data_IF_232227422951
#
_entry.id   IF_232227422951
#
_cell.length_a   1.000
_cell.length_b   1.000
_cell.length_c   1.000
_cell.angle_alpha   90.00
_cell.angle_beta   90.00
_cell.angle_gamma   90.00
#
_symmetry.space_group_name_H-M   'P 1'
#
loop_
_entity.id
_entity.type
_entity.pdbx_description
1 polymer ?
#
# COMPACT_ATOMS: atom_id res chain seq x y z
N UNK A 1 4.96 -20.27 9.03
CA UNK A 1 5.72 -18.68 8.44
C UNK A 1 4.54 -18.40 6.98
N UNK A 2 4.12 -17.07 6.91
CA UNK A 2 3.02 -16.40 6.00
C UNK A 2 3.83 -16.62 4.50
N UNK A 3 2.84 -16.76 3.53
CA UNK A 3 3.63 -15.80 1.94
C UNK A 3 3.41 -15.29 2.09
N UNK A 4 4.21 -14.56 1.31
CA UNK A 4 3.61 -12.90 0.68
C UNK A 4 3.30 -12.76 -1.03
N UNK A 5 2.39 -12.57 -1.38
CA UNK A 5 2.00 -12.47 -2.73
C UNK A 5 1.80 -11.55 -3.55
N UNK A 6 2.65 -11.01 -4.25
CA UNK A 6 2.46 -10.52 -5.50
C UNK A 6 1.52 -10.90 -6.87
N UNK A 7 0.19 -10.47 -6.42
CA UNK A 7 -0.64 -10.88 -6.87
C UNK A 7 -0.94 -10.79 -8.24
N UNK A 8 -0.61 -11.16 -9.18
CA UNK A 8 -0.52 -10.49 -10.30
C UNK A 8 -0.51 -11.85 -11.77
N UNK A 9 -1.09 -12.19 -12.42
CA UNK A 9 -0.12 -13.02 -14.05
C UNK A 9 0.17 -12.34 -14.46
N UNK A 10 1.77 -13.14 -15.05
CA UNK A 10 1.73 -12.31 -16.20
C UNK A 10 1.81 -12.50 -17.52
N UNK A 11 0.73 -13.53 -17.71
CA UNK A 11 0.55 -13.68 -19.21
C UNK A 11 0.02 -12.69 -20.20
N UNK A 12 0.47 -12.55 -21.55
CA UNK A 12 1.06 -11.56 -22.50
C UNK A 12 -0.47 -10.95 -23.19
N UNK A 13 -1.53 -11.89 -22.62
CA UNK A 13 -2.54 -11.32 -23.86
C UNK A 13 -3.67 -10.96 -22.50
N UNK A 14 -3.24 -10.88 -21.38
CA UNK A 14 -4.00 -10.21 -19.93
C UNK A 14 -3.62 -8.79 -20.22
N UNK A 15 -4.45 -7.92 -19.90
CA UNK A 15 -4.44 -6.65 -19.84
C UNK A 15 -4.11 -6.02 -18.17
N UNK A 16 -2.84 -5.07 -18.27
CA UNK A 16 -2.53 -5.26 -16.87
C UNK A 16 -3.02 -4.35 -16.38
N UNK A 17 -4.87 -4.16 -15.99
CA UNK A 17 -5.54 -3.58 -15.35
C UNK A 17 -5.85 -4.60 -14.97
N UNK A 18 -6.32 -5.74 -15.48
CA UNK A 18 -6.95 -7.01 -15.08
C UNK A 18 -6.17 -8.03 -14.60
N UNK A 19 -4.93 -7.99 -14.39
CA UNK A 19 -3.91 -9.07 -13.73
C UNK A 19 -4.18 -9.41 -12.63
N UNK A 20 -4.20 -8.63 -11.52
CA UNK A 20 -4.63 -8.82 -9.93
C UNK A 20 -6.21 -9.96 -9.91
N UNK A 21 -7.33 -9.35 -11.16
CA UNK A 21 -8.43 -10.14 -10.39
C UNK A 21 -8.35 -11.36 -11.35
N UNK A 22 -7.46 -11.69 -12.39
CA UNK A 22 -7.12 -12.76 -12.90
C UNK A 22 -6.13 -13.70 -11.87
N UNK A 23 -5.26 -13.40 -11.43
CA UNK A 23 -4.80 -14.21 -10.45
C UNK A 23 -5.28 -14.52 -9.11
N UNK A 24 -6.37 -13.86 -8.55
CA UNK A 24 -6.90 -14.33 -8.12
C UNK A 24 -7.99 -15.43 -7.91
N UNK A 25 -8.90 -15.15 -8.99
CA UNK A 25 -9.32 -16.33 -9.69
C UNK A 25 -8.68 -17.45 -9.99
N UNK A 26 -8.09 -17.85 -10.99
CA UNK A 26 -7.13 -18.37 -11.14
C UNK A 26 -6.18 -19.45 -10.35
N UNK A 27 -5.87 -18.66 -9.52
CA UNK A 27 -4.62 -19.00 -8.33
C UNK A 27 -4.88 -18.75 -7.45
N UNK A 28 -5.26 -17.62 -6.36
CA UNK A 28 -5.22 -17.43 -5.00
C UNK A 28 -6.48 -18.34 -4.39
N UNK A 29 -7.73 -18.67 -5.07
CA UNK A 29 -8.70 -19.43 -4.08
C UNK A 29 -8.55 -20.71 -4.75
N UNK A 30 -7.61 -21.09 -5.77
CA UNK A 30 -6.80 -22.98 -5.53
C UNK A 30 -5.81 -23.22 -4.17
N UNK A 31 -5.40 -21.86 -4.16
CA UNK A 31 -4.06 -22.26 -3.31
C UNK A 31 -5.04 -22.11 -2.12
N UNK A 32 -5.67 -20.98 -1.61
CA UNK A 32 -6.21 -21.32 -0.75
C UNK A 32 -7.34 -22.75 -0.09
N UNK A 33 -7.98 -23.29 -1.09
CA UNK A 33 -8.29 -24.57 -1.18
C UNK A 33 -7.30 -25.50 -0.72
N UNK A 34 -6.24 -25.54 -1.27
CA UNK A 34 -5.17 -26.45 -1.18
C UNK A 34 -5.07 -26.65 0.38
N UNK A 35 -4.40 -25.56 0.67
CA UNK A 35 -3.81 -25.44 2.32
C UNK A 35 -4.90 -24.02 3.02
N UNK A 36 -5.42 -24.63 3.78
CA UNK A 36 -6.79 -23.53 4.34
C UNK A 36 -6.07 -23.54 5.68
N UNK A 37 -4.61 -24.20 6.07
CA UNK A 37 -4.39 -23.32 7.44
C UNK A 37 -3.15 -22.49 7.19
N UNK A 38 -2.94 -22.05 5.78
CA UNK A 38 -1.33 -21.21 5.43
C UNK A 38 -1.70 -19.76 5.63
N UNK A 39 -1.16 -19.19 6.00
CA UNK A 39 -1.47 -18.26 6.48
C UNK A 39 -0.64 -17.05 5.52
N UNK A 40 -1.64 -16.55 4.55
CA UNK A 40 -1.02 -15.50 2.98
C UNK A 40 -1.76 -13.91 3.51
N UNK A 41 -0.66 -13.40 2.97
CA UNK A 41 -0.57 -11.33 2.65
C UNK A 41 -0.99 -11.78 0.91
N UNK A 42 -1.88 -11.35 0.56
CA UNK A 42 -2.05 -10.80 -0.63
C UNK A 42 -1.46 -9.46 -0.70
N UNK A 43 -0.16 -9.33 -0.63
CA UNK A 43 0.55 -8.10 -0.73
C UNK A 43 -0.01 -6.72 -2.01
N UNK A 44 0.11 -5.07 -1.55
CA UNK A 44 -0.76 -4.32 -2.22
C UNK A 44 -1.38 -4.49 -3.04
N UNK A 45 -2.35 -4.64 -2.37
CA UNK A 45 -3.79 -4.79 -3.32
C UNK A 45 -4.39 -3.03 -4.05
N UNK A 46 -4.89 -3.48 -5.29
CA UNK A 46 -5.16 -2.54 -5.95
C UNK A 46 -6.55 -2.03 -6.92
N UNK A 47 -7.51 -3.37 -6.21
CA UNK A 47 -8.96 -3.51 -6.56
C UNK A 47 -9.71 -3.85 -6.03
N UNK A 48 -10.60 -3.08 -5.50
CA UNK A 48 -12.13 -3.91 -5.16
C UNK A 48 -12.45 -5.24 -4.97
N UNK A 49 -11.92 -5.84 -6.24
CA UNK A 49 -12.13 -7.23 -5.82
C UNK A 49 -11.33 -8.04 -5.11
N UNK A 50 -9.95 -7.37 -5.31
CA UNK A 50 -9.30 -8.20 -3.96
C UNK A 50 -9.39 -7.72 -2.54
N UNK A 51 -10.20 -6.40 -2.64
CA UNK A 51 -11.03 -5.91 -1.17
C UNK A 51 -11.86 -6.65 -0.65
N UNK A 52 -12.42 -6.75 -1.87
CA UNK A 52 -13.91 -7.98 -1.49
C UNK A 52 -13.55 -9.21 -0.52
N UNK A 53 -12.73 -9.75 -2.13
CA UNK A 53 -11.72 -11.40 -1.35
C UNK A 53 -11.49 -11.51 -0.32
N UNK A 54 -10.31 -10.57 0.37
CA UNK A 54 -10.08 -11.06 1.42
C UNK A 54 -11.05 -10.16 2.99
N UNK A 55 -11.80 -9.39 2.22
CA UNK A 55 -12.95 -9.24 3.56
C UNK A 55 -14.12 -10.16 3.92
N UNK A 56 -14.15 -11.31 2.52
CA UNK A 56 -14.94 -11.98 2.96
C UNK A 56 -14.69 -13.28 2.92
N UNK A 57 -13.24 -13.64 3.37
CA UNK A 57 -12.63 -14.62 3.81
C UNK A 57 -12.63 -14.94 5.28
N UNK A 58 -13.08 -15.78 5.94
CA UNK A 58 -13.57 -15.78 6.90
C UNK A 58 -12.72 -16.91 8.33
N UNK A 59 -11.88 -17.83 7.54
CA UNK A 59 -10.91 -18.54 8.17
C UNK A 59 -9.62 -17.82 9.18
N UNK A 60 -9.74 -18.01 10.47
CA UNK A 60 -8.69 -17.88 11.47
C UNK A 60 -7.75 -18.61 12.47
N UNK A 61 -6.71 -18.47 12.63
CA UNK A 61 -5.74 -19.28 13.19
C UNK A 61 -6.37 -19.45 14.55
N UNK A 62 -5.95 -20.50 15.59
CA UNK A 62 -6.03 -20.56 16.92
C UNK A 62 -5.97 -19.14 17.85
N UNK A 63 -5.36 -18.04 17.35
CA UNK A 63 -5.51 -16.86 18.22
C UNK A 63 -6.79 -15.90 17.91
N UNK A 64 -7.66 -16.58 16.85
CA UNK A 64 -8.47 -15.33 16.08
C UNK A 64 -8.37 -14.63 15.07
N UNK A 65 -6.43 -14.95 14.73
CA UNK A 65 -6.49 -13.95 14.03
C UNK A 65 -6.41 -14.02 12.38
N UNK A 66 -6.90 -13.70 11.43
CA UNK A 66 -6.93 -14.19 9.91
C UNK A 66 -6.28 -15.01 9.32
N UNK A 67 -6.09 -15.52 8.23
CA UNK A 67 -5.36 -16.80 7.73
C UNK A 67 -5.13 -15.98 6.31
N UNK A 68 -6.31 -15.24 5.93
CA UNK A 68 -5.64 -14.11 4.36
C UNK A 68 -5.98 -12.80 4.86
N UNK A 69 -4.64 -11.84 4.82
CA UNK A 69 -4.59 -10.45 4.84
C UNK A 69 -4.01 -9.48 3.49
N UNK A 70 -4.46 -8.53 3.89
CA UNK A 70 -3.47 -8.08 2.30
C UNK A 70 -2.52 -6.54 3.15
N UNK A 71 -2.26 -6.10 2.15
CA UNK A 71 -1.24 -5.02 2.72
C UNK A 71 -1.84 -4.20 1.84
N UNK A 72 -2.44 -2.58 2.21
CA UNK A 72 -2.22 -1.51 0.92
C UNK A 72 -1.36 -0.55 1.42
N UNK A 73 -0.66 0.25 0.02
CA UNK A 73 -0.21 1.23 -0.13
C UNK A 73 -0.63 2.47 0.03
N UNK A 74 0.33 3.30 0.57
CA UNK A 74 -0.33 5.00 0.72
C UNK A 74 -0.46 5.40 -0.83
N UNK A 75 0.21 4.99 -1.89
CA UNK A 75 -0.19 5.41 -3.10
C UNK A 75 -1.50 4.64 -4.15
N UNK A 76 -1.55 3.94 -3.46
CA UNK A 76 -3.18 3.40 -3.85
C UNK A 76 -4.28 3.91 -2.85
N UNK A 77 -3.93 4.66 -1.93
CA UNK A 77 -5.11 5.07 -1.04
C UNK A 77 -5.10 6.44 -1.57
N UNK A 78 -4.37 7.23 -2.06
CA UNK A 78 -4.20 8.60 -2.77
C UNK A 78 -4.44 8.85 -3.83
N UNK A 79 -4.40 7.81 -4.24
CA UNK A 79 -4.41 8.13 -6.35
C UNK A 79 -4.55 7.14 -6.89
N UNK A 80 -5.81 7.50 -8.03
CA UNK A 80 -5.94 6.59 -9.10
C UNK A 80 -5.49 6.58 -10.51
N UNK A 81 -5.43 5.65 -11.32
CA UNK A 81 -4.71 6.11 -12.65
C UNK A 81 -4.69 7.11 -13.61
N UNK A 82 -5.42 8.30 -13.47
CA UNK A 82 -5.74 9.52 -13.99
C UNK A 82 -4.22 10.30 -13.24
N UNK A 83 -3.49 9.92 -12.28
CA UNK A 83 -2.59 10.41 -11.38
C UNK A 83 -1.25 10.58 -12.33
N UNK A 84 -1.37 9.39 -13.16
CA UNK A 84 -0.13 8.66 -14.11
C UNK A 84 -0.16 9.84 -15.09
N UNK A 85 -1.38 10.01 -15.19
CA UNK A 85 -1.77 10.84 -16.69
C UNK A 85 -1.90 12.39 -16.76
N UNK A 86 -2.33 12.89 -15.55
CA UNK A 86 -2.36 13.86 -15.15
C UNK A 86 -1.43 15.25 -15.38
N UNK A 87 -1.77 15.85 -16.97
CA UNK A 87 -0.76 16.97 -17.68
C UNK A 87 -0.01 16.04 -18.62
N UNK A 88 0.02 14.89 -18.49
CA UNK A 88 1.08 14.12 -19.42
C UNK A 88 1.30 12.75 -18.47
N UNK A 89 2.55 12.42 -19.38
CA UNK A 89 2.55 10.93 -18.55
C UNK A 89 3.77 10.97 -17.40
N UNK A 90 3.55 10.85 -15.80
CA UNK A 90 3.89 11.02 -15.01
C UNK A 90 4.87 9.49 -14.24
N UNK A 91 6.22 8.81 -14.46
CA UNK A 91 6.46 7.98 -14.80
C UNK A 91 6.57 7.78 -12.86
N UNK A 92 6.61 8.61 -12.16
CA UNK A 92 6.99 8.66 -10.62
C UNK A 92 5.88 8.16 -9.71
N UNK A 93 4.63 7.78 -10.77
CA UNK A 93 3.43 7.60 -10.28
C UNK A 93 3.43 6.03 -10.71
N UNK A 94 4.10 5.54 -11.65
CA UNK A 94 3.94 3.90 -12.31
C UNK A 94 4.54 2.80 -11.15
N UNK A 95 3.93 1.92 -10.72
CA UNK A 95 3.92 0.92 -9.88
C UNK A 95 3.14 -0.08 -10.61
N UNK A 96 3.86 -1.43 -9.93
CA UNK A 96 2.92 -2.41 -9.83
C UNK A 96 2.45 -3.13 -8.96
N UNK A 97 1.27 -3.87 -8.50
CA UNK A 97 0.23 -3.41 -9.95
C UNK A 97 -0.30 -2.21 -10.23
N UNK A 98 -0.50 -1.77 -11.24
CA UNK A 98 -0.39 -0.20 -11.56
C UNK A 98 -1.69 0.26 -11.02
N UNK A 99 -1.90 1.61 -10.47
CA UNK A 99 -2.75 2.29 -10.21
C UNK A 99 -4.33 2.04 -11.27
N UNK A 100 -5.24 1.86 -10.43
CA UNK A 100 -6.34 1.59 -11.22
C UNK A 100 -7.49 2.74 -11.27
N UNK A 101 -8.80 2.16 -11.82
CA UNK A 101 -9.99 3.37 -11.65
C UNK A 101 -10.46 3.53 -10.22
N UNK A 102 -10.98 5.17 -10.39
CA UNK A 102 -11.34 5.56 -8.84
C UNK A 102 -12.24 4.95 -8.22
N UNK A 103 -12.86 4.05 -8.83
CA UNK A 103 -13.95 2.82 -7.98
C UNK A 103 -13.22 1.71 -7.26
N UNK A 104 -12.02 1.21 -7.29
CA UNK A 104 -11.04 0.72 -7.03
C UNK A 104 -10.15 1.19 -5.95
N UNK A 105 -9.48 2.56 -6.00
CA UNK A 105 -9.38 3.78 -4.93
C UNK A 105 -10.22 3.70 -3.55
N UNK A 106 -11.46 3.91 -3.96
CA UNK A 106 -12.35 4.50 -3.13
C UNK A 106 -12.28 3.05 -2.12
N UNK A 107 -12.78 1.94 -3.12
CA UNK A 107 -12.50 0.44 -1.93
C UNK A 107 -11.22 0.08 -1.40
N UNK A 108 -10.23 0.60 -1.67
CA UNK A 108 -9.11 -0.23 -1.14
C UNK A 108 -9.45 1.43 0.50
N UNK A 109 -9.42 2.34 0.00
CA UNK A 109 -9.77 3.40 1.02
C UNK A 109 -10.67 3.04 2.42
N UNK A 110 -12.19 2.39 1.77
CA UNK A 110 -12.73 1.73 2.81
C UNK A 110 -12.31 0.85 3.66
N UNK A 111 -11.56 -0.18 2.73
CA UNK A 111 -10.95 -1.53 3.17
C UNK A 111 -10.01 -1.05 4.37
N UNK A 112 -9.01 -0.31 3.86
CA UNK A 112 -8.10 0.37 5.00
C UNK A 112 -8.34 1.08 6.03
N UNK A 113 -9.48 1.69 6.10
CA UNK A 113 -9.96 2.98 7.05
C UNK A 113 -11.27 1.49 8.11
N UNK A 114 -11.70 0.50 7.31
CA UNK A 114 -13.25 -0.02 8.47
C UNK A 114 -12.32 -0.56 9.22
N UNK A 115 -11.40 -0.87 10.03
CA UNK A 115 -10.77 -1.15 11.27
C UNK A 115 -10.86 -2.63 11.29
N UNK A 116 -10.83 -3.60 10.26
CA UNK A 116 -10.56 -5.00 9.26
C UNK A 116 -9.42 -5.33 10.15
N UNK A 117 -9.15 -6.22 10.72
CA UNK A 117 -7.83 -6.77 10.91
C UNK A 117 -7.16 -7.33 9.65
N UNK A 118 -7.74 -7.61 8.84
CA UNK A 118 -6.97 -8.69 7.31
C UNK A 118 -6.32 -7.44 6.82
N UNK A 119 -6.69 -5.43 6.93
CA UNK A 119 -5.87 -4.47 5.89
C UNK A 119 -5.09 -4.15 7.13
N UNK A 120 -3.78 -3.96 6.27
CA UNK A 120 -2.68 -3.64 7.74
C UNK A 120 -1.95 -2.46 6.67
N UNK A 121 -0.90 -1.71 6.99
CA UNK A 121 0.66 -1.24 6.17
C UNK A 121 1.54 -1.97 5.55
N UNK A 122 1.61 -2.03 4.67
CA UNK A 122 2.93 -2.24 3.74
C UNK A 122 2.72 -0.65 3.11
N UNK A 123 4.10 -0.50 2.94
CA UNK A 123 4.32 0.52 1.80
C UNK A 123 4.78 0.25 0.45
N UNK A 124 4.80 -1.06 0.00
CA UNK A 124 5.62 -0.90 -0.85
C UNK A 124 6.62 0.15 -1.87
N UNK A 125 7.27 0.76 -0.64
CA UNK A 125 8.19 1.63 -0.98
C UNK A 125 9.59 1.75 -1.67
N UNK A 126 9.22 1.95 -3.00
CA UNK A 126 10.30 1.32 -4.23
C UNK A 126 11.13 2.00 -4.80
N UNK A 127 12.38 2.06 -4.02
CA UNK A 127 13.00 3.65 -4.41
C UNK A 127 13.97 3.42 -6.05
N UNK A 128 13.59 4.10 -6.90
CA UNK A 128 14.88 3.75 -7.70
C UNK A 128 15.38 5.19 -8.37
N UNK A 129 16.39 5.10 -8.77
CA UNK A 129 17.20 6.54 -9.58
C UNK A 129 16.29 7.23 -10.89
N UNK A 130 16.34 8.61 -10.57
CA UNK A 130 15.25 9.49 -11.53
C UNK A 130 15.55 8.57 -12.61
N UNK A 131 16.66 8.62 -13.60
CA UNK A 131 17.13 8.44 -14.31
C UNK A 131 16.81 7.24 -14.82
N UNK A 132 16.29 6.08 -14.05
CA UNK A 132 15.72 4.88 -14.11
C UNK A 132 14.33 4.77 -14.41
N UNK A 133 13.72 5.47 -14.07
CA UNK A 133 11.86 6.12 -13.74
C UNK A 133 12.09 6.87 -15.29
N UNK A 134 12.59 8.35 -15.60
CA UNK A 134 12.68 9.05 -16.54
C UNK A 134 13.45 8.58 -17.90
N UNK A 135 12.81 7.52 -18.80
CA UNK A 135 13.35 6.91 -19.54
C UNK A 135 12.37 6.09 -20.43
N UNK A 136 12.85 5.56 -21.70
CA UNK A 136 11.86 4.86 -22.56
C UNK A 136 11.04 3.92 -22.14
N UNK A 137 11.92 3.37 -21.05
CA UNK A 137 11.03 2.29 -20.41
C UNK A 137 11.26 2.17 -18.98
N UNK A 138 10.82 3.38 -18.20
CA UNK A 138 11.09 3.61 -16.88
C UNK A 138 10.34 2.12 -16.07
N UNK A 139 11.19 1.99 -14.70
CA UNK A 139 10.94 0.99 -13.51
C UNK A 139 9.61 1.65 -13.19
N UNK A 140 8.74 0.49 -12.69
CA UNK A 140 8.03 0.30 -11.62
C UNK A 140 8.15 -0.07 -10.31
N UNK A 141 8.10 1.24 -9.89
CA UNK A 141 8.00 1.17 -8.02
C UNK A 141 7.47 3.30 -8.03
N UNK A 142 7.31 3.28 -6.74
CA UNK A 142 6.65 4.70 -5.97
C UNK A 142 7.97 4.95 -4.64
N UNK A 143 8.90 5.86 -4.38
CA UNK A 143 9.54 6.34 -2.83
C UNK A 143 8.31 6.74 -2.17
N UNK A 144 8.07 5.98 -0.87
CA UNK A 144 7.07 6.39 0.04
C UNK A 144 7.72 6.44 1.55
N UNK A 145 8.63 5.70 1.45
CA UNK A 145 9.21 6.22 2.68
C UNK A 145 9.39 6.74 3.17
N UNK A 146 9.87 8.25 2.97
CA UNK A 146 10.05 9.65 3.54
C UNK A 146 9.21 9.89 4.17
N UNK A 147 8.01 9.53 3.89
CA UNK A 147 6.72 10.39 4.28
C UNK A 147 5.89 9.30 4.48
N UNK A 148 6.26 8.12 4.71
CA UNK A 148 4.99 7.35 4.65
C UNK A 148 3.67 7.49 5.40
N UNK A 149 4.37 7.57 7.14
CA UNK A 149 3.37 7.83 7.99
C UNK A 149 2.36 9.15 7.86
N UNK A 150 2.89 10.61 7.45
CA UNK A 150 1.82 11.48 6.60
C UNK A 150 0.75 10.87 5.50
N UNK A 151 1.58 10.33 4.76
CA UNK A 151 0.85 9.81 3.68
C UNK A 151 -0.54 9.12 4.15
N UNK A 152 -0.48 7.66 4.76
CA UNK A 152 -1.58 7.06 5.21
C UNK A 152 -2.29 8.08 5.95
N UNK A 153 -1.55 9.17 7.12
CA UNK A 153 -2.22 9.67 7.73
C UNK A 153 -3.62 10.44 7.18
N UNK A 154 -3.19 11.48 5.54
CA UNK A 154 -3.79 12.26 4.95
C UNK A 154 -5.34 11.11 3.89
N UNK A 155 -4.97 10.18 3.77
CA UNK A 155 -5.59 8.89 3.60
C UNK A 155 -6.49 8.67 4.43
N UNK A 156 -6.07 8.56 5.39
CA UNK A 156 -7.06 8.04 6.82
C UNK A 156 -8.36 9.56 7.11
N UNK A 157 -7.81 10.52 6.86
CA UNK A 157 -8.28 11.73 7.40
C UNK A 157 -9.66 12.03 6.42
N UNK A 158 -9.29 11.46 5.26
CA UNK A 158 -9.94 11.66 3.61
C UNK A 158 -11.94 10.71 4.64
N UNK A 159 -11.89 9.78 5.42
CA UNK A 159 -12.66 9.28 5.95
C UNK A 159 -12.99 9.33 7.09
N UNK A 160 -12.65 10.66 7.60
CA UNK A 160 -12.89 10.96 8.84
C UNK A 160 -12.51 9.32 10.29
N UNK A 161 -11.14 8.68 9.63
CA UNK A 161 -10.54 7.56 10.16
C UNK A 161 -9.55 7.58 11.22
N UNK A 162 -8.68 8.56 11.33
CA UNK A 162 -7.88 8.67 11.90
C UNK A 162 -7.55 7.82 13.08
N UNK A 163 -8.52 7.98 13.79
CA UNK A 163 -8.71 6.41 15.29
C UNK A 163 -8.41 5.34 14.69
N UNK A 164 -8.43 4.96 13.06
CA UNK A 164 -8.08 3.61 13.10
C UNK A 164 -6.69 3.42 12.58
N UNK A 165 -5.86 4.44 12.44
CA UNK A 165 -4.54 4.51 11.85
C UNK A 165 -3.40 3.79 12.47
N UNK A 166 -3.65 4.20 14.02
CA UNK A 166 -2.71 3.10 14.73
C UNK A 166 -2.88 1.15 14.54
N UNK A 167 -3.74 0.85 14.74
CA UNK A 167 -4.48 -0.28 14.41
C UNK A 167 -3.70 -1.21 13.05
N UNK A 168 -3.99 -0.02 12.00
CA UNK A 168 -3.60 -0.78 10.32
C UNK A 168 -2.23 -0.40 10.31
N UNK A 169 -1.65 0.59 10.97
CA UNK A 169 -0.18 0.75 10.92
C UNK A 169 1.00 -0.17 11.84
N UNK A 170 -0.04 -0.56 12.84
CA UNK A 170 1.08 -1.30 14.32
C UNK A 170 0.45 -2.21 15.00
N UNK A 171 -1.20 -2.58 14.82
CA UNK A 171 -1.52 -3.71 15.71
C UNK A 171 -1.82 -4.95 14.57
N UNK A 172 -2.55 -4.71 13.66
CA UNK A 172 -2.90 -5.96 13.13
C UNK A 172 -2.04 -6.42 11.99
N UNK A 173 -0.81 -6.13 11.51
CA UNK A 173 0.49 -6.73 10.99
C UNK A 173 0.63 -6.90 11.83
N UNK A 174 1.04 -6.78 13.23
CA UNK A 174 2.07 -7.53 14.33
C UNK A 174 1.38 -8.92 14.58
N UNK A 175 -0.11 -8.61 14.66
CA UNK A 175 -0.93 -9.92 15.34
C UNK A 175 -1.33 -10.73 14.18
N UNK A 176 -0.96 -10.50 12.55
CA UNK A 176 -0.72 -11.38 11.69
C UNK A 176 0.50 -12.27 11.52
N UNK A 177 1.68 -11.56 11.88
CA UNK A 177 2.75 -12.32 11.70
C UNK A 177 3.03 -13.27 13.25
N UNK A 178 2.52 -12.56 14.44
CA UNK A 178 2.57 -13.17 15.62
C UNK A 178 3.96 -12.53 16.65
N UNK A 179 3.95 -11.14 16.13
CA UNK A 179 5.17 -10.28 16.69
C UNK A 179 4.47 -9.56 17.39
N UNK A 180 5.63 -9.01 18.94
CA UNK A 180 4.83 -8.10 20.04
C UNK A 180 4.61 -6.74 19.68
N UNK A 181 3.45 -6.20 19.47
CA UNK A 181 3.47 -4.41 19.44
C UNK A 181 4.66 -3.65 19.56
N UNK A 182 5.02 -2.67 19.01
CA UNK A 182 5.93 -1.51 19.43
C UNK A 182 5.41 -0.84 21.00
N UNK A 183 6.10 -0.45 21.87
CA UNK A 183 6.11 0.01 23.05
C UNK A 183 6.22 2.11 22.99
N UNK A 184 7.19 1.91 21.82
CA UNK A 184 6.76 3.51 21.76
C UNK A 184 5.99 4.08 20.56
N UNK A 185 6.00 5.14 20.69
CA UNK A 185 5.21 5.89 20.17
C UNK A 185 5.64 7.14 19.14
N UNK A 186 4.93 7.15 17.86
CA UNK A 186 5.34 8.79 17.09
C UNK A 186 4.15 9.64 16.88
N UNK A 187 4.06 10.77 17.50
CA UNK A 187 3.24 11.55 17.03
C UNK A 187 3.28 12.45 15.54
N UNK A 188 2.05 11.97 14.97
CA UNK A 188 1.91 13.23 13.52
C UNK A 188 1.32 14.23 14.56
N UNK A 189 1.40 15.41 13.79
CA UNK A 189 1.15 16.58 14.31
C UNK A 189 0.31 17.15 12.58
N UNK A 190 -0.44 18.01 12.70
CA UNK A 190 -1.32 19.24 11.68
C UNK A 190 0.01 19.74 11.55
N UNK A 191 0.26 19.78 10.83
CA UNK A 191 2.11 21.02 10.28
C UNK A 191 1.85 20.72 8.83
N UNK A 192 1.53 21.74 7.95
CA UNK A 192 2.08 21.70 6.39
C UNK A 192 3.92 22.01 6.36
N UNK A 193 3.86 21.27 5.55
CA UNK A 193 5.16 21.29 4.76
C UNK A 193 5.53 20.57 3.56
N UNK A 194 6.00 21.44 2.81
CA UNK A 194 6.40 20.80 1.03
C UNK A 194 7.50 19.44 1.44
N UNK A 195 6.95 18.97 0.49
CA UNK A 195 7.35 17.23 0.07
C UNK A 195 9.12 17.65 -0.42
N UNK A 196 10.16 17.53 -0.41
CA UNK A 196 11.14 18.06 -1.32
C UNK A 196 11.30 17.62 -2.64
N UNK A 197 11.69 17.85 -3.84
CA UNK A 197 11.37 17.52 -5.19
C UNK A 197 12.09 16.61 -5.09
N UNK A 198 13.25 15.72 -4.11
CA UNK A 198 14.32 14.87 -4.44
C UNK A 198 15.32 14.82 -3.25
N UNK A 199 15.76 13.61 -3.17
CA UNK A 199 16.47 13.20 -2.11
C UNK A 199 17.43 12.98 -2.52
N UNK A 200 19.03 12.70 -1.95
CA UNK A 200 20.38 11.82 -2.76
C UNK A 200 19.73 10.72 -2.48
N UNK A 201 20.42 9.96 -3.85
CA UNK A 201 20.11 8.37 -3.94
C UNK A 201 21.58 7.64 -4.70
N UNK A 202 22.36 6.48 -4.53
CA UNK A 202 23.68 6.15 -4.52
C UNK A 202 24.04 7.22 -5.17
N UNK A 203 24.51 7.22 -6.70
CA UNK A 203 25.39 8.27 -7.33
C UNK A 203 24.76 9.41 -8.25
N UNK A 204 23.31 9.51 -7.54
CA UNK A 204 22.46 10.63 -8.43
C UNK A 204 21.02 10.70 -7.10
N UNK A 205 19.90 11.08 -7.84
CA UNK A 205 19.06 11.35 -7.26
C UNK A 205 17.69 10.71 -7.13
N UNK A 206 16.74 10.32 -6.16
CA UNK A 206 15.45 9.67 -6.56
C UNK A 206 14.34 10.87 -6.00
N UNK A 207 13.05 10.85 -6.70
CA UNK A 207 11.80 11.45 -6.48
C UNK A 207 10.99 10.78 -5.66
N UNK A 208 10.85 10.98 -4.50
CA UNK A 208 9.62 10.59 -3.81
C UNK A 208 8.02 11.11 -4.25
N UNK A 209 7.40 9.98 -4.25
CA UNK A 209 5.78 10.61 -4.25
C UNK A 209 5.45 11.77 -3.63
N UNK A 210 4.79 12.80 -4.45
CA UNK A 210 4.13 13.59 -3.85
C UNK A 210 4.96 14.88 -3.84
N UNK A 211 6.42 14.59 -4.74
CA UNK A 211 7.23 15.92 -4.86
C UNK A 211 7.06 16.98 -4.96
N UNK A 212 7.12 17.99 -4.11
CA UNK A 212 6.89 19.55 -4.39
C UNK A 212 5.37 20.01 -3.97
N UNK A 213 4.78 18.74 -3.29
CA UNK A 213 3.33 19.22 -2.87
C UNK A 213 3.35 19.24 -1.59
N UNK A 214 2.00 20.13 -1.18
CA UNK A 214 2.24 20.16 0.10
C UNK A 214 1.71 19.24 1.13
N UNK A 215 1.59 18.37 1.67
CA UNK A 215 1.01 17.62 2.79
C UNK A 215 0.78 18.43 4.02
N UNK A 216 -0.52 18.10 4.68
CA UNK A 216 -1.20 18.94 6.31
C UNK A 216 -0.49 17.89 7.49
N UNK A 217 0.07 16.79 7.56
CA UNK A 217 0.83 15.63 8.25
C UNK A 217 2.37 16.24 8.38
N UNK A 218 2.91 15.90 9.44
CA UNK A 218 3.96 16.15 9.91
C UNK A 218 4.83 15.16 11.12
N UNK A 219 5.32 13.82 10.63
CA UNK A 219 6.14 13.14 12.25
C UNK A 219 6.64 14.11 12.83
N UNK A 220 6.39 13.85 13.92
CA UNK A 220 7.15 15.00 14.95
C UNK A 220 8.46 14.51 14.82
N UNK A 221 9.70 14.97 14.43
CA UNK A 221 10.94 14.42 15.06
C UNK A 221 11.02 14.18 16.31
N UNK A 222 11.40 12.79 16.68
CA UNK A 222 11.49 12.10 18.13
C UNK A 222 12.83 13.25 18.92
N UNK A 223 11.50 13.80 20.42
CA UNK A 223 12.79 14.15 21.19
C UNK A 223 13.48 13.14 21.39
N UNK A 224 15.12 13.38 21.17
CA UNK A 224 16.16 12.33 21.40
C UNK A 224 16.17 12.45 23.01
N UNK A 225 15.76 11.52 23.60
CA UNK A 225 15.78 11.14 25.10
C UNK A 225 16.52 10.40 25.88
#
# INVERSE_FOLDING_TARGET
MPLLIHGEVTDPDVDVFDREAVFIDRHLIALRRAFPELKIVLEHITTAHAAEFVRDASESDTRGVPLLAATITAHHLLHNRNAMFKGGLRPHYYCLPVLKRETHRQALLDAATSGDPRFFLGTDSAPHARDTKETACGCAGCFTAANALELYCTAFEQRDALQRLDDFAGRFGAAFYGLPRNTGTVTLQRAEWTVPMQFPYAAGEIVPLQAGEMLEWQVQPGLAA
#
